data_IF_850924872539
#
_entry.id   IF_850924872539
#
_cell.length_a   1.000
_cell.length_b   1.000
_cell.length_c   1.000
_cell.angle_alpha   90.00
_cell.angle_beta   90.00
_cell.angle_gamma   90.00
#
_symmetry.space_group_name_H-M   'P 1'
#
loop_
_entity.id
_entity.type
_entity.pdbx_description
1 polymer ?
#
# COMPACT_ATOMS: atom_id res chain seq x y z
N UNK A 1 -7.32 -23.72 -2.67
CA UNK A 1 -6.65 -22.86 -3.20
C UNK A 1 -5.50 -22.69 -2.65
N UNK A 2 -4.70 -22.74 -2.27
CA UNK A 2 -3.10 -22.26 -1.20
C UNK A 2 -3.53 -20.95 -1.04
N UNK A 3 -2.97 -20.32 0.24
CA UNK A 3 -2.98 -19.12 0.08
C UNK A 3 -1.67 -18.23 -0.70
N UNK A 4 -1.94 -17.93 -1.72
CA UNK A 4 -0.58 -17.58 -2.13
C UNK A 4 -0.17 -16.27 -0.82
N UNK A 5 1.02 -16.74 -0.35
CA UNK A 5 1.80 -15.59 0.54
C UNK A 5 2.44 -14.27 0.04
N UNK A 6 1.33 -13.47 -0.63
CA UNK A 6 1.66 -12.22 -1.20
C UNK A 6 2.09 -11.53 0.30
N UNK A 7 3.43 -11.53 0.49
CA UNK A 7 3.91 -10.99 1.50
C UNK A 7 4.01 -9.66 1.14
N UNK A 8 3.25 -8.78 1.12
CA UNK A 8 3.82 -7.27 0.68
C UNK A 8 4.85 -6.98 1.00
N UNK A 9 5.54 -6.75 0.02
CA UNK A 9 7.18 -6.59 0.29
C UNK A 9 7.48 -5.04 0.94
N UNK A 10 8.56 -5.41 1.60
CA UNK A 10 8.57 -3.50 2.06
C UNK A 10 9.29 -2.77 0.91
N UNK A 11 8.72 -1.56 0.78
CA UNK A 11 8.67 -0.42 -0.14
C UNK A 11 9.36 0.30 0.12
N UNK A 12 10.92 -0.32 -0.11
CA UNK A 12 12.25 0.16 -0.57
C UNK A 12 12.62 1.47 -0.59
N UNK A 13 11.71 1.62 -2.23
CA UNK A 13 12.01 2.73 -2.72
C UNK A 13 11.27 3.88 -2.49
N UNK A 14 9.92 3.87 -1.83
CA UNK A 14 9.05 4.82 -1.15
C UNK A 14 9.84 5.33 0.21
N UNK A 15 10.42 4.33 0.90
CA UNK A 15 11.24 4.61 2.05
C UNK A 15 11.99 5.72 1.42
N UNK A 16 13.20 5.28 0.54
CA UNK A 16 14.43 5.97 0.49
C UNK A 16 14.05 7.50 -0.65
N UNK A 17 12.46 7.38 -1.04
CA UNK A 17 12.06 8.52 -1.85
C UNK A 17 10.66 9.12 -1.04
N UNK A 18 11.18 9.08 0.52
CA UNK A 18 10.04 10.07 1.49
C UNK A 18 10.46 11.23 1.20
N UNK A 19 9.46 12.09 0.99
CA UNK A 19 9.68 14.02 0.98
C UNK A 19 10.22 14.31 2.10
N UNK A 20 11.71 14.39 2.24
CA UNK A 20 12.36 15.02 3.44
C UNK A 20 12.15 16.76 3.80
N UNK A 21 11.27 17.43 3.46
CA UNK A 21 11.24 18.91 3.45
C UNK A 21 9.58 19.14 3.39
N UNK A 22 8.85 18.11 2.78
CA UNK A 22 7.01 18.40 3.32
C UNK A 22 6.30 19.02 4.66
N UNK A 23 6.06 20.25 4.41
CA UNK A 23 5.40 20.79 5.47
C UNK A 23 3.80 19.30 5.99
N UNK A 24 3.18 18.79 4.65
CA UNK A 24 2.27 17.94 4.80
C UNK A 24 2.41 16.53 4.89
N UNK A 25 3.77 16.27 5.24
CA UNK A 25 4.11 14.54 5.48
C UNK A 25 5.12 14.27 6.22
N UNK A 26 4.87 13.88 6.96
CA UNK A 26 6.18 12.99 8.21
C UNK A 26 7.51 12.37 8.02
N UNK A 27 8.26 13.21 7.69
CA UNK A 27 9.55 12.18 7.54
C UNK A 27 9.75 10.92 8.44
N UNK A 28 9.34 9.41 8.16
CA UNK A 28 9.63 8.71 9.21
C UNK A 28 10.83 7.62 8.90
N UNK A 29 11.70 8.09 9.97
CA UNK A 29 13.04 7.22 10.06
C UNK A 29 12.94 5.90 10.62
N UNK A 30 12.05 5.48 11.16
CA UNK A 30 11.44 4.04 11.27
C UNK A 30 10.94 3.19 10.06
N UNK A 31 11.74 2.24 9.65
CA UNK A 31 11.20 1.31 8.99
C UNK A 31 10.09 0.31 8.87
N UNK A 32 10.20 -0.05 10.21
CA UNK A 32 9.02 -0.89 10.61
C UNK A 32 7.68 -0.19 10.39
N UNK A 33 7.95 1.39 11.33
CA UNK A 33 6.44 1.86 11.15
C UNK A 33 6.40 2.68 9.75
N UNK A 34 7.50 3.04 8.99
CA UNK A 34 6.91 3.32 7.59
C UNK A 34 6.17 2.04 6.57
N UNK A 35 6.86 0.89 7.02
CA UNK A 35 6.52 -0.68 6.43
C UNK A 35 4.46 -0.35 6.80
N UNK A 36 4.20 -0.13 7.99
CA UNK A 36 3.13 -0.35 8.58
C UNK A 36 2.26 0.98 7.77
N UNK A 37 2.69 2.09 7.79
CA UNK A 37 1.86 2.84 7.34
C UNK A 37 1.46 3.06 6.21
N UNK A 38 2.91 2.27 5.24
CA UNK A 38 2.72 2.54 3.38
C UNK A 38 1.60 1.27 2.95
N UNK A 39 1.72 0.46 3.91
CA UNK A 39 0.24 -0.94 4.16
C UNK A 39 -1.02 -0.39 4.46
N UNK A 40 -1.32 0.30 5.24
CA UNK A 40 -2.39 0.85 5.11
C UNK A 40 -2.70 2.06 3.97
N UNK A 41 -1.62 2.83 3.90
CA UNK A 41 -2.09 3.59 2.65
C UNK A 41 -2.57 2.90 1.75
N UNK A 42 -1.68 1.72 0.88
CA UNK A 42 -1.58 0.90 0.10
C UNK A 42 -3.64 0.05 0.04
N UNK A 43 -3.81 0.34 1.41
CA UNK A 43 -4.79 -0.68 1.35
C UNK A 43 -6.42 0.56 1.49
N UNK A 44 -6.28 1.51 1.71
CA UNK A 44 -7.33 2.85 1.32
C UNK A 44 -6.87 2.91 -0.12
N UNK A 45 -5.90 3.02 -0.51
CA UNK A 45 -6.30 3.16 -2.06
C UNK A 45 -6.76 2.00 -2.56
N UNK A 46 -6.53 0.68 -2.60
CA UNK A 46 -7.16 -0.61 -3.06
C UNK A 46 -8.65 -0.45 -2.37
N UNK A 47 -9.28 -0.46 -1.30
CA UNK A 47 -10.51 0.22 -0.72
C UNK A 47 -11.53 1.15 -1.83
N UNK A 48 -10.82 2.21 -2.30
CA UNK A 48 -11.40 3.46 -3.17
C UNK A 48 -11.30 2.79 -4.25
N UNK A 49 -10.72 2.11 -4.60
CA UNK A 49 -11.35 1.66 -6.19
C UNK A 49 -12.40 0.53 -6.38
N UNK A 50 -13.20 0.86 -6.99
CA UNK A 50 -14.32 -0.26 -7.57
C UNK A 50 -13.76 -1.50 -7.93
N UNK A 51 -14.53 -2.24 -7.54
CA UNK A 51 -13.90 -3.71 -7.79
C UNK A 51 -14.22 -4.07 -9.23
N UNK A 52 -13.27 -3.87 -10.37
CA UNK A 52 -13.87 -4.42 -11.24
C UNK A 52 -13.91 -5.67 -12.04
N UNK A 53 -14.34 -6.50 -10.81
CA UNK A 53 -14.62 -7.96 -11.02
C UNK A 53 -15.90 -7.67 -10.86
N UNK A 54 -16.44 -7.16 -12.17
CA UNK A 54 -17.85 -7.46 -13.07
C UNK A 54 -17.47 -9.35 -13.11
N UNK A 55 -18.29 -9.80 -12.23
CA UNK A 55 -18.06 -11.34 -12.42
C UNK A 55 -19.41 -11.67 -13.78
N UNK A 56 -18.92 -12.94 -14.70
CA UNK A 56 -19.64 -12.63 -15.71
C UNK A 56 -21.04 -13.20 -15.80
N UNK A 57 -21.59 -11.72 -16.44
CA UNK A 57 -23.14 -11.64 -16.79
C UNK A 57 -23.83 -12.85 -17.62
N UNK A 58 -24.08 -13.75 -16.49
CA UNK A 58 -24.85 -14.80 -17.03
C UNK A 58 -26.30 -14.45 -17.48
N UNK A 59 -26.41 -14.70 -18.84
CA UNK A 59 -27.58 -14.19 -19.60
C UNK A 59 -28.13 -15.43 -19.81
#
# INVERSE_FOLDING_TARGET
MTPKHTKIQFPLWQYLNQPLFSHNTKLVLNPQRFALIWRLQLLERCWTKECDAKGPQQH
#
